data_IF_862232227292
#
_entry.id   IF_862232227292
#
_cell.length_a   1.000
_cell.length_b   1.000
_cell.length_c   1.000
_cell.angle_alpha   90.00
_cell.angle_beta   90.00
_cell.angle_gamma   90.00
#
_symmetry.space_group_name_H-M   'P 1'
#
loop_
_entity.id
_entity.type
_entity.pdbx_description
1 polymer ?
#
# COMPACT_ATOMS: atom_id res chain seq x y z
N UNK A 1 -0.56 3.05 -6.77
CA UNK A 1 1.02 3.71 -6.96
C UNK A 1 0.37 5.31 -7.23
N UNK A 2 -0.26 5.43 -8.16
CA UNK A 2 -0.68 6.85 -8.39
C UNK A 2 -1.08 7.73 -7.78
N UNK A 3 -2.04 7.31 -6.94
CA UNK A 3 -2.44 7.90 -6.02
C UNK A 3 -1.67 8.06 -4.85
N UNK A 4 -0.68 7.63 -3.98
CA UNK A 4 0.84 7.30 -3.25
C UNK A 4 1.41 8.85 -3.60
N UNK A 5 1.92 8.59 -4.93
CA UNK A 5 2.48 10.09 -5.03
C UNK A 5 2.10 11.02 -5.17
N UNK A 6 0.82 11.27 -5.89
CA UNK A 6 0.12 12.28 -5.96
C UNK A 6 -0.17 12.61 -4.04
N UNK A 7 -0.25 11.75 -3.30
CA UNK A 7 -0.36 11.95 -1.51
C UNK A 7 0.84 12.55 -1.44
N UNK A 8 2.17 11.95 -1.67
CA UNK A 8 3.37 12.32 -0.92
C UNK A 8 3.58 14.24 -1.81
N UNK A 9 3.32 14.50 -2.56
CA UNK A 9 3.29 15.47 -3.69
C UNK A 9 2.51 17.06 -3.00
N UNK A 10 1.05 16.69 -2.63
CA UNK A 10 0.42 16.95 -1.76
C UNK A 10 0.21 17.44 -0.55
N UNK A 11 0.79 16.60 0.15
CA UNK A 11 0.12 16.08 1.81
C UNK A 11 1.46 16.77 2.68
N UNK A 12 2.68 17.05 2.28
CA UNK A 12 3.71 17.83 2.98
C UNK A 12 3.67 19.39 2.68
N UNK A 13 2.89 19.85 1.78
CA UNK A 13 3.02 21.88 1.76
C UNK A 13 2.37 22.16 3.14
N UNK A 14 1.73 20.92 4.19
CA UNK A 14 1.17 21.51 5.49
C UNK A 14 2.20 21.57 6.66
N UNK A 15 3.05 20.88 6.78
CA UNK A 15 3.86 21.48 7.78
C UNK A 15 5.02 22.32 7.92
N UNK A 16 4.67 23.22 6.58
CA UNK A 16 5.59 24.26 6.56
C UNK A 16 4.73 25.55 7.53
N UNK A 17 4.83 25.63 8.66
CA UNK A 17 4.68 26.70 9.74
C UNK A 17 5.79 27.09 10.08
N UNK A 18 6.73 28.08 10.08
CA UNK A 18 7.30 28.53 11.04
C UNK A 18 6.61 28.65 12.07
N UNK A 19 7.09 27.97 13.71
CA UNK A 19 6.49 28.15 14.90
C UNK A 19 6.94 29.55 15.13
N UNK A 20 6.39 30.68 14.89
CA UNK A 20 7.02 32.31 15.96
C UNK A 20 7.22 31.54 17.13
N UNK A 21 8.40 31.97 18.20
CA UNK A 21 8.49 31.97 19.23
C UNK A 21 7.27 32.50 20.30
N UNK A 22 6.83 31.37 20.89
CA UNK A 22 5.54 32.10 21.84
C UNK A 22 5.82 30.76 22.79
N UNK A 23 6.54 30.85 24.34
CA UNK A 23 5.91 29.96 24.90
C UNK A 23 4.70 29.13 25.39
N UNK A 24 4.72 27.87 25.17
CA UNK A 24 4.18 27.19 26.16
C UNK A 24 4.13 25.76 25.67
N UNK A 25 4.47 24.97 26.72
CA UNK A 25 5.19 23.48 26.80
C UNK A 25 3.97 22.76 25.80
N UNK A 26 4.68 22.20 25.43
CA UNK A 26 4.48 20.52 24.49
C UNK A 26 5.70 20.24 24.04
N UNK A 27 6.09 18.64 23.96
CA UNK A 27 6.84 17.96 24.07
C UNK A 27 7.93 17.81 22.82
N UNK A 28 8.54 18.61 22.82
CA UNK A 28 9.49 19.12 21.55
C UNK A 28 10.55 18.01 21.02
N UNK A 29 10.24 17.42 19.70
CA UNK A 29 11.46 17.08 19.09
C UNK A 29 12.50 17.86 19.15
N UNK A 30 13.66 16.96 19.36
CA UNK A 30 15.21 17.72 19.77
C UNK A 30 15.20 18.23 18.00
N UNK A 31 15.40 19.80 18.13
CA UNK A 31 15.54 20.99 16.75
C UNK A 31 16.72 20.53 16.51
N UNK A 32 16.57 19.44 15.51
CA UNK A 32 18.03 19.25 14.20
C UNK A 32 19.17 20.50 14.79
N UNK A 33 20.29 20.20 14.95
CA UNK A 33 21.39 21.37 14.63
C UNK A 33 21.29 21.93 13.35
N UNK A 34 21.41 23.69 13.44
CA UNK A 34 21.63 23.97 12.24
C UNK A 34 22.75 23.66 11.25
N UNK A 35 23.77 23.50 11.65
CA UNK A 35 24.98 23.04 10.85
C UNK A 35 24.89 21.46 10.56
N UNK A 36 23.80 20.53 10.75
CA UNK A 36 23.76 19.31 10.19
C UNK A 36 22.13 19.32 9.28
N UNK A 37 21.75 20.11 9.50
CA UNK A 37 20.88 20.49 8.16
C UNK A 37 21.04 21.36 7.36
N UNK A 38 22.02 22.13 7.28
CA UNK A 38 23.41 22.56 6.14
C UNK A 38 23.84 21.27 5.50
N UNK A 39 24.64 20.47 5.99
CA UNK A 39 25.18 19.19 5.52
C UNK A 39 24.32 18.67 4.89
N UNK A 40 22.82 18.23 5.83
CA UNK A 40 22.14 17.19 4.57
C UNK A 40 21.50 17.84 3.22
N UNK A 41 21.02 19.20 3.48
CA UNK A 41 20.74 19.99 1.91
C UNK A 41 21.89 19.72 1.28
N UNK A 42 23.33 20.30 1.38
CA UNK A 42 24.12 19.95 0.39
C UNK A 42 24.67 18.48 0.36
N UNK A 43 24.49 17.71 0.64
CA UNK A 43 24.08 16.40 0.33
C UNK A 43 23.16 15.66 -0.93
N UNK A 44 21.82 16.35 -0.12
CA UNK A 44 20.70 16.19 -1.07
C UNK A 44 20.40 16.81 -1.85
N UNK A 45 21.47 18.33 -2.22
CA UNK A 45 21.50 18.66 -3.63
C UNK A 45 22.87 18.38 -4.74
N UNK A 46 23.78 17.47 -3.91
CA UNK A 46 24.71 16.89 -4.77
C UNK A 46 24.17 15.47 -5.39
N UNK A 47 23.20 14.72 -4.53
CA UNK A 47 22.31 13.22 -5.13
C UNK A 47 21.56 14.02 -6.21
N UNK A 48 20.76 15.13 -6.27
CA UNK A 48 19.69 15.50 -7.17
C UNK A 48 20.77 15.96 -8.24
N UNK A 49 22.00 16.92 -8.04
CA UNK A 49 22.88 16.75 -9.53
C UNK A 49 23.39 16.06 -10.16
N UNK A 50 23.80 14.98 -9.36
CA UNK A 50 24.15 13.92 -9.84
C UNK A 50 23.21 12.60 -10.47
N UNK A 51 21.94 12.96 -9.71
CA UNK A 51 20.71 12.47 -10.76
C UNK A 51 20.15 13.22 -11.85
N UNK A 52 20.04 14.12 -12.46
CA UNK A 52 20.00 15.23 -13.12
C UNK A 52 20.86 14.93 -14.32
N UNK A 53 22.34 15.37 -13.98
CA UNK A 53 23.21 14.68 -14.96
C UNK A 53 23.63 13.24 -15.75
N UNK A 54 22.98 11.98 -15.10
CA UNK A 54 22.84 11.16 -15.32
C UNK A 54 21.56 10.95 -16.46
N UNK A 55 20.56 11.84 -16.22
CA UNK A 55 19.21 11.95 -16.94
C UNK A 55 19.72 13.02 -18.01
N UNK A 56 20.94 13.48 -18.23
CA UNK A 56 21.25 13.87 -19.93
C UNK A 56 21.84 15.28 -19.62
N UNK A 57 21.17 16.01 -17.98
CA UNK A 57 21.54 17.87 -18.67
C UNK A 57 23.04 17.82 -18.11
N UNK A 58 23.45 19.15 -18.96
CA UNK A 58 24.96 19.91 -18.95
C UNK A 58 24.90 20.01 -17.22
N UNK A 59 26.22 20.26 -16.93
CA UNK A 59 26.89 20.27 -15.96
C UNK A 59 26.45 21.71 -15.55
N UNK A 60 26.42 23.09 -16.76
CA UNK A 60 25.90 24.11 -16.26
C UNK A 60 24.32 24.88 -15.55
N UNK A 61 23.58 23.36 -16.25
CA UNK A 61 21.82 23.31 -16.79
C UNK A 61 21.58 22.67 -14.98
N UNK A 62 22.40 21.51 -14.68
CA UNK A 62 21.78 21.21 -13.40
C UNK A 62 22.26 22.02 -12.51
N UNK A 63 23.23 22.67 -12.39
CA UNK A 63 23.83 23.53 -10.99
C UNK A 63 22.30 24.82 -11.19
N UNK A 64 22.37 25.22 -12.51
CA UNK A 64 21.59 26.62 -12.48
C UNK A 64 19.87 25.86 -11.91
N UNK A 65 19.57 24.95 -12.09
CA UNK A 65 18.22 24.26 -11.88
C UNK A 65 18.38 24.10 -10.09
N UNK A 66 19.43 23.89 -9.86
CA UNK A 66 19.14 23.49 -8.35
C UNK A 66 19.50 24.76 -7.88
N UNK A 67 20.39 25.43 -8.14
CA UNK A 67 20.05 26.95 -6.89
C UNK A 67 18.96 28.02 -7.02
N UNK A 68 17.54 27.30 -7.44
CA UNK A 68 16.84 27.97 -7.86
C UNK A 68 15.20 26.71 -6.81
N UNK A 69 16.14 25.62 -6.75
CA UNK A 69 14.74 24.64 -6.16
C UNK A 69 14.97 24.42 -4.76
N UNK A 70 15.11 25.72 -4.01
CA UNK A 70 15.33 25.39 -2.53
C UNK A 70 14.26 24.66 -2.00
N UNK A 71 12.83 25.05 -2.65
CA UNK A 71 11.34 24.21 -1.67
C UNK A 71 11.76 22.82 -2.28
N UNK A 72 12.37 22.67 -3.30
CA UNK A 72 12.56 20.76 -3.71
C UNK A 72 13.54 20.26 -2.69
N UNK A 73 14.82 20.73 -2.55
CA UNK A 73 15.94 20.49 -1.67
C UNK A 73 14.87 20.20 -0.15
N UNK A 74 14.08 21.39 0.36
CA UNK A 74 13.42 21.41 1.65
C UNK A 74 12.77 20.38 1.76
N UNK A 75 12.08 19.65 0.61
CA UNK A 75 11.58 18.27 0.22
C UNK A 75 12.21 17.23 0.73
N UNK A 76 13.04 17.27 -0.12
CA UNK A 76 14.33 15.83 0.05
C UNK A 76 14.52 15.71 1.25
N UNK A 77 15.05 17.09 2.24
CA UNK A 77 15.71 17.30 3.73
C UNK A 77 14.12 16.38 4.54
N UNK A 78 13.22 16.70 4.41
CA UNK A 78 11.84 16.74 5.36
C UNK A 78 11.72 15.08 4.84
N UNK A 79 12.00 14.46 3.56
CA UNK A 79 11.78 13.19 3.21
C UNK A 79 12.87 12.25 4.03
N UNK A 80 14.48 12.84 4.14
CA UNK A 80 15.40 12.04 5.15
C UNK A 80 14.99 11.87 6.83
N UNK A 81 14.27 12.97 6.86
CA UNK A 81 14.21 13.29 8.03
C UNK A 81 12.70 12.23 8.57
N UNK A 82 11.84 11.90 7.86
CA UNK A 82 10.88 10.55 7.85
C UNK A 82 11.15 9.37 7.36
N UNK A 83 12.38 9.14 6.41
CA UNK A 83 12.59 7.78 6.16
C UNK A 83 13.76 7.45 7.51
N UNK A 84 14.80 8.67 8.37
CA UNK A 84 15.31 7.93 9.37
C UNK A 84 14.74 8.56 10.29
N UNK A 85 13.76 8.77 10.95
CA UNK A 85 12.96 9.51 12.11
C UNK A 85 14.03 9.48 13.51
N UNK A 86 13.91 7.81 13.41
CA UNK A 86 14.96 6.94 14.59
C UNK A 86 16.35 7.70 15.13
N UNK A 87 17.32 7.77 13.77
CA UNK A 87 18.44 8.44 13.86
C UNK A 87 18.30 9.79 14.45
N UNK A 88 17.42 10.35 13.73
CA UNK A 88 17.54 11.59 14.60
C UNK A 88 16.65 11.64 16.03
N UNK A 89 15.64 10.96 16.59
CA UNK A 89 15.54 10.93 17.92
C UNK A 89 16.67 10.82 18.85
N UNK A 90 18.05 10.00 18.23
CA UNK A 90 19.72 9.45 19.20
C UNK A 90 20.24 10.49 18.89
N UNK A 91 19.83 11.41 17.64
CA UNK A 91 21.01 12.56 17.78
C UNK A 91 22.19 11.91 16.88
N UNK A 92 21.95 10.72 15.81
CA UNK A 92 22.74 10.16 15.26
C UNK A 92 22.71 10.83 13.35
N UNK A 93 24.21 11.21 13.06
CA UNK A 93 24.11 11.94 11.54
C UNK A 93 24.02 10.92 10.55
N UNK A 94 23.28 11.01 9.64
CA UNK A 94 23.15 9.95 8.49
C UNK A 94 24.58 10.01 7.87
N UNK A 95 25.26 8.69 7.29
CA UNK A 95 26.31 9.08 6.41
C UNK A 95 25.59 9.74 5.08
N UNK A 96 26.66 10.18 4.23
CA UNK A 96 26.34 10.37 2.69
C UNK A 96 25.24 8.97 2.06
N UNK A 97 26.06 7.72 2.31
CA UNK A 97 25.68 6.13 1.99
C UNK A 97 23.98 6.41 2.24
N UNK A 98 24.00 6.41 3.39
CA UNK A 98 22.29 6.71 4.10
C UNK A 98 21.32 7.23 3.16
N UNK A 99 21.66 8.91 2.96
CA UNK A 99 21.33 9.65 2.29
C UNK A 99 21.05 9.19 0.70
N UNK A 100 21.69 8.66 0.26
CA UNK A 100 21.86 8.27 -1.26
C UNK A 100 21.09 7.12 -1.41
N UNK A 101 21.07 5.92 -0.58
CA UNK A 101 19.91 5.05 -0.55
C UNK A 101 18.76 5.63 -0.34
N UNK A 102 18.35 6.09 0.31
CA UNK A 102 17.29 7.02 0.75
C UNK A 102 16.75 8.09 -0.23
N UNK A 103 17.31 8.71 -0.76
CA UNK A 103 16.92 9.75 -2.10
C UNK A 103 16.85 8.92 -3.40
N UNK A 104 17.78 8.41 -3.72
CA UNK A 104 18.00 7.74 -5.09
C UNK A 104 16.58 6.67 -5.91
N UNK A 105 16.54 5.92 -4.97
CA UNK A 105 14.73 5.29 -5.43
C UNK A 105 13.79 6.23 -5.53
N UNK A 106 13.81 7.44 -4.87
CA UNK A 106 12.45 8.55 -4.52
C UNK A 106 12.74 9.60 -5.97
N UNK A 107 13.96 9.73 -6.32
CA UNK A 107 14.22 10.48 -7.88
C UNK A 107 13.68 9.60 -8.58
N UNK A 108 14.06 8.31 -8.86
CA UNK A 108 14.20 7.32 -9.76
C UNK A 108 12.37 7.16 -9.99
N UNK A 109 11.82 7.01 -8.75
CA UNK A 109 10.31 6.55 -8.79
C UNK A 109 9.53 8.29 -9.53
N UNK A 110 10.08 9.38 -9.19
CA UNK A 110 9.57 10.62 -9.34
C UNK A 110 9.71 10.70 -10.83
N UNK A 111 11.17 10.34 -11.76
CA UNK A 111 11.07 10.16 -13.16
C UNK A 111 10.49 9.25 -13.65
N UNK A 112 10.06 8.31 -13.30
CA UNK A 112 8.97 7.17 -13.76
C UNK A 112 8.26 7.83 -13.77
N UNK A 113 7.58 8.58 -13.18
CA UNK A 113 6.15 9.15 -13.82
C UNK A 113 6.32 10.46 -14.00
N UNK A 114 7.26 11.57 -13.95
CA UNK A 114 7.54 12.67 -14.90
C UNK A 114 8.39 12.78 -16.20
N UNK A 115 8.81 11.99 -16.34
CA UNK A 115 10.03 11.48 -17.58
C UNK A 115 10.79 12.80 -17.36
N UNK A 116 11.27 13.48 -19.03
CA UNK A 116 11.35 14.90 -19.38
C UNK A 116 10.95 16.20 -18.76
N UNK A 117 9.43 15.92 -18.27
CA UNK A 117 9.03 17.03 -17.04
C UNK A 117 9.53 17.11 -15.62
N UNK A 118 10.08 16.48 -15.44
CA UNK A 118 11.12 16.55 -14.00
C UNK A 118 11.64 17.53 -13.39
N UNK A 119 12.05 18.24 -14.72
CA UNK A 119 12.88 19.67 -14.45
C UNK A 119 11.90 20.67 -13.96
N UNK A 120 10.51 20.89 -14.99
CA UNK A 120 9.79 21.69 -14.45
C UNK A 120 8.97 21.38 -13.33
N UNK A 121 8.89 20.26 -12.80
CA UNK A 121 8.30 19.97 -11.43
C UNK A 121 9.31 20.32 -10.49
N UNK A 122 11.07 19.90 -10.80
CA UNK A 122 11.87 20.49 -9.50
C UNK A 122 11.78 22.17 -9.66
N UNK A 123 12.00 22.52 -10.29
CA UNK A 123 11.97 23.59 -10.67
C UNK A 123 10.96 24.80 -10.28
N UNK A 124 9.78 24.53 -10.38
CA UNK A 124 8.45 24.82 -10.40
C UNK A 124 7.68 24.37 -8.91
N UNK A 125 8.50 23.80 -7.95
CA UNK A 125 7.62 22.86 -6.69
C UNK A 125 7.49 23.88 -5.58
N UNK A 126 5.99 23.99 -4.69
CA UNK A 126 5.13 22.77 -4.78
C UNK A 126 4.37 22.81 -6.30
N UNK A 127 3.88 23.75 -6.83
CA UNK A 127 2.65 24.06 -8.12
C UNK A 127 3.43 23.98 -9.32
N UNK A 128 3.69 22.68 -9.67
CA UNK A 128 4.25 22.05 -10.79
C UNK A 128 2.75 22.54 -12.37
N UNK A 129 3.47 23.28 -13.03
CA UNK A 129 2.75 23.50 -14.44
C UNK A 129 1.74 22.22 -15.11
N UNK A 130 1.02 21.26 -14.57
CA UNK A 130 0.94 19.96 -14.85
C UNK A 130 -0.54 19.60 -15.99
N UNK A 131 -0.97 20.81 -15.90
CA UNK A 131 -2.79 20.63 -16.20
C UNK A 131 -2.77 21.01 -18.13
N UNK A 132 -1.78 21.51 -18.71
CA UNK A 132 -2.22 22.01 -20.15
C UNK A 132 -0.92 20.82 -20.95
N UNK A 133 -0.13 20.17 -20.84
CA UNK A 133 0.90 19.61 -21.32
C UNK A 133 0.82 17.70 -21.53
N UNK A 134 -0.02 17.41 -20.28
CA UNK A 134 0.35 15.45 -20.47
C UNK A 134 -1.00 15.59 -21.80
N UNK A 135 -1.39 15.98 -22.06
CA UNK A 135 -2.70 15.75 -23.66
C UNK A 135 -1.50 16.04 -24.78
N UNK A 136 -0.68 16.65 -24.97
CA UNK A 136 0.44 17.02 -25.91
C UNK A 136 1.38 15.90 -25.98
N UNK A 137 2.25 15.45 -25.49
CA UNK A 137 2.59 14.15 -24.85
C UNK A 137 2.63 13.66 -25.14
N UNK A 138 0.79 12.66 -25.23
CA UNK A 138 -0.01 10.96 -25.78
C UNK A 138 0.53 11.53 -26.99
N UNK A 139 0.15 12.65 -27.94
CA UNK A 139 0.61 12.73 -29.64
C UNK A 139 1.32 12.86 -30.08
N UNK A 140 2.60 12.92 -29.61
CA UNK A 140 3.86 13.34 -30.83
C UNK A 140 4.81 12.18 -30.21
N UNK A 141 4.52 11.30 -29.22
CA UNK A 141 5.47 10.10 -29.24
C UNK A 141 5.26 9.32 -30.53
N UNK A 142 3.84 9.43 -31.55
CA UNK A 142 4.03 8.44 -32.59
C UNK A 142 5.11 9.07 -33.59
N UNK A 143 5.35 10.39 -33.86
CA UNK A 143 6.43 10.32 -35.08
C UNK A 143 7.54 11.08 -34.07
N UNK A 144 8.57 10.58 -34.19
CA UNK A 144 9.64 10.38 -34.37
C UNK A 144 11.08 9.47 -34.38
N UNK A 145 10.97 8.62 -35.34
CA UNK A 145 12.47 7.58 -35.36
C UNK A 145 13.39 8.58 -36.34
N UNK A 146 14.62 8.22 -35.98
CA UNK A 146 15.98 8.39 -36.61
C UNK A 146 16.51 9.83 -36.20
N UNK A 147 17.70 9.72 -36.50
CA UNK A 147 18.78 9.44 -36.32
C UNK A 147 20.14 10.06 -35.38
N UNK A 148 21.02 9.15 -34.91
CA UNK A 148 22.59 9.16 -34.66
C UNK A 148 23.52 9.96 -33.81
N UNK A 149 24.52 9.96 -33.37
CA UNK A 149 25.33 9.08 -33.00
C UNK A 149 26.09 8.25 -31.26
N UNK A 150 26.50 6.87 -30.95
CA UNK A 150 27.44 6.44 -30.52
C UNK A 150 28.13 7.24 -29.43
N UNK A 151 28.09 6.86 -28.34
CA UNK A 151 28.94 6.61 -27.25
C UNK A 151 28.95 5.76 -26.17
N UNK A 152 29.55 5.56 -25.62
CA UNK A 152 29.41 3.94 -24.68
C UNK A 152 30.54 3.70 -23.79
N UNK A 153 30.88 3.56 -22.47
CA UNK A 153 29.96 3.42 -21.21
C UNK A 153 30.61 3.30 -19.37
N UNK A 154 29.48 3.89 -18.87
CA UNK A 154 29.42 2.19 -17.99
C UNK A 154 27.89 2.44 -17.18
N UNK A 155 27.23 1.46 -17.96
CA UNK A 155 26.32 0.70 -16.90
C UNK A 155 25.33 -0.51 -17.78
N UNK A 156 25.82 -0.43 -19.29
CA UNK A 156 25.67 -1.55 -20.55
C UNK A 156 25.01 -2.75 -20.08
N UNK A 157 25.01 -3.59 -19.19
CA UNK A 157 24.64 -4.69 -18.97
C UNK A 157 23.54 -5.62 -18.43
N UNK A 158 23.03 -4.32 -17.57
CA UNK A 158 21.46 -5.11 -16.89
C UNK A 158 20.73 -3.88 -17.51
N UNK A 159 20.88 -3.04 -18.57
CA UNK A 159 19.91 -2.57 -19.78
C UNK A 159 19.65 -3.55 -21.12
N UNK A 160 20.95 -4.14 -21.40
CA UNK A 160 20.81 -5.18 -22.59
C UNK A 160 20.17 -6.67 -21.83
N UNK A 161 19.84 -6.99 -20.71
CA UNK A 161 19.43 -8.02 -20.39
C UNK A 161 18.22 -7.51 -20.71
N UNK A 162 17.45 -6.40 -20.14
CA UNK A 162 16.41 -6.48 -20.00
C UNK A 162 15.81 -5.83 -21.63
N UNK A 163 16.19 -5.30 -22.54
CA UNK A 163 16.33 -4.96 -23.56
C UNK A 163 16.15 -6.37 -24.25
N UNK A 164 17.21 -7.44 -24.21
CA UNK A 164 16.94 -8.40 -25.06
C UNK A 164 15.79 -9.16 -24.44
N UNK A 165 15.77 -9.60 -23.12
CA UNK A 165 14.41 -10.27 -22.41
C UNK A 165 13.21 -10.16 -23.29
N UNK A 166 12.63 -8.25 -23.29
CA UNK A 166 11.62 -7.96 -23.76
C UNK A 166 11.74 -8.15 -25.47
N UNK A 167 12.91 -7.80 -26.33
CA UNK A 167 12.79 -8.94 -27.93
C UNK A 167 12.62 -10.47 -27.59
N UNK A 168 12.87 -10.75 -26.53
CA UNK A 168 12.72 -12.26 -26.86
C UNK A 168 11.04 -12.85 -26.61
N UNK A 169 10.69 -11.78 -25.95
CA UNK A 169 9.21 -11.65 -25.31
C UNK A 169 7.99 -11.21 -26.93
N UNK A 170 8.60 -10.21 -27.31
CA UNK A 170 7.78 -9.62 -28.55
C UNK A 170 8.48 -9.77 -30.10
N UNK A 171 9.61 -10.18 -30.11
CA UNK A 171 10.11 -10.91 -31.20
C UNK A 171 8.92 -11.85 -31.84
N UNK A 172 8.67 -11.55 -33.05
CA UNK A 172 7.78 -12.80 -34.14
C UNK A 172 9.02 -13.36 -34.67
N UNK A 173 9.16 -15.07 -34.85
CA UNK A 173 10.15 -15.56 -35.15
C UNK A 173 10.14 -15.65 -36.24
N UNK A 174 11.20 -16.01 -37.34
CA UNK A 174 11.16 -16.13 -38.69
C UNK A 174 10.08 -17.10 -39.16
N UNK A 175 9.02 -17.51 -38.52
CA UNK A 175 7.91 -18.30 -39.14
C UNK A 175 7.00 -17.47 -38.82
N UNK A 176 7.03 -15.88 -38.07
CA UNK A 176 6.11 -15.44 -38.45
C UNK A 176 4.89 -15.37 -36.83
N UNK A 177 5.49 -16.08 -36.05
CA UNK A 177 4.62 -16.67 -34.98
C UNK A 177 5.16 -16.29 -33.64
N UNK A 178 4.67 -15.70 -32.75
CA UNK A 178 4.85 -15.52 -30.84
C UNK A 178 5.82 -16.75 -30.55
N UNK A 179 6.69 -16.62 -29.61
CA UNK A 179 7.63 -17.84 -29.03
C UNK A 179 6.41 -18.86 -28.03
N UNK A 180 6.42 -20.00 -28.18
CA UNK A 180 5.46 -20.95 -27.63
C UNK A 180 5.39 -20.97 -26.16
N UNK A 181 5.73 -20.59 -25.31
CA UNK A 181 5.72 -19.89 -23.89
C UNK A 181 5.29 -18.80 -23.77
N UNK A 182 4.65 -17.47 -24.82
CA UNK A 182 3.91 -16.55 -24.66
C UNK A 182 2.71 -16.77 -25.05
N UNK A 183 2.73 -17.96 -26.27
CA UNK A 183 1.58 -18.14 -26.70
C UNK A 183 0.72 -18.92 -25.61
N UNK A 184 1.10 -19.87 -24.47
CA UNK A 184 0.95 -20.92 -23.91
C UNK A 184 0.25 -19.42 -22.93
N UNK A 185 1.23 -18.58 -22.43
CA UNK A 185 0.91 -17.90 -21.26
C UNK A 185 -0.65 -17.22 -21.88
N UNK A 186 -0.60 -16.82 -23.08
CA UNK A 186 -2.37 -16.15 -23.78
C UNK A 186 -3.24 -17.01 -23.74
N UNK A 187 -2.88 -18.52 -23.62
CA UNK A 187 -4.46 -19.34 -23.72
C UNK A 187 -4.51 -19.78 -21.73
N UNK A 188 -3.63 -19.44 -21.42
CA UNK A 188 -4.16 -18.86 -19.44
C UNK A 188 -4.63 -17.93 -19.49
N UNK A 189 -5.03 -16.42 -20.33
CA UNK A 189 -5.25 -15.51 -20.17
C UNK A 189 -4.62 -14.52 -19.77
N UNK A 190 -3.04 -14.50 -20.51
CA UNK A 190 -2.03 -13.27 -19.60
C UNK A 190 -2.30 -12.91 -21.16
N UNK A 191 -3.09 -11.38 -21.33
CA UNK A 191 -2.58 -10.62 -22.40
C UNK A 191 -1.01 -10.19 -22.53
N UNK A 192 -0.54 -9.75 -23.75
CA UNK A 192 0.83 -9.75 -24.41
C UNK A 192 1.29 -8.64 -23.29
N UNK A 193 0.61 -7.61 -23.14
CA UNK A 193 1.25 -5.99 -22.80
C UNK A 193 1.42 -6.98 -21.15
N UNK A 194 0.88 -7.77 -20.27
CA UNK A 194 0.94 -8.37 -19.02
C UNK A 194 1.88 -8.89 -19.24
N UNK A 195 2.39 -9.86 -19.91
CA UNK A 195 3.75 -10.49 -20.09
C UNK A 195 4.95 -9.63 -20.59
N UNK A 196 4.79 -8.75 -21.27
CA UNK A 196 5.78 -7.55 -21.42
C UNK A 196 5.92 -6.96 -19.89
N UNK A 197 4.95 -6.08 -18.94
CA UNK A 197 5.09 -5.55 -18.13
C UNK A 197 5.12 -6.63 -16.56
N UNK A 198 5.81 -8.10 -16.81
CA UNK A 198 6.22 -9.08 -15.67
C UNK A 198 7.50 -9.53 -16.24
N UNK A 199 7.61 -9.09 -17.76
CA UNK A 199 9.37 -9.48 -18.02
C UNK A 199 10.35 -8.41 -17.82
N UNK A 200 9.03 -7.01 -17.89
CA UNK A 200 10.02 -5.62 -17.69
C UNK A 200 10.48 -5.84 -16.40
N UNK A 201 9.60 -6.51 -14.82
CA UNK A 201 9.66 -6.26 -13.53
C UNK A 201 11.16 -7.06 -13.48
N UNK A 202 11.22 -8.71 -13.93
CA UNK A 202 11.42 -9.84 -13.58
C UNK A 202 11.99 -10.47 -14.94
N UNK A 203 13.17 -10.04 -15.50
CA UNK A 203 13.54 -10.25 -17.36
C UNK A 203 14.21 -11.74 -17.13
N UNK A 204 14.18 -12.52 -16.16
CA UNK A 204 14.46 -13.72 -16.13
C UNK A 204 13.19 -14.60 -16.77
N UNK A 205 12.35 -14.37 -16.10
CA UNK A 205 11.12 -15.33 -16.42
C UNK A 205 10.78 -15.08 -18.71
N UNK A 206 11.36 -14.17 -19.21
CA UNK A 206 10.97 -14.53 -20.48
C UNK A 206 12.47 -15.62 -21.18
N UNK A 207 13.02 -16.29 -20.31
CA UNK A 207 14.26 -17.61 -20.43
C UNK A 207 14.00 -18.50 -19.80
N UNK A 208 12.55 -19.02 -19.06
CA UNK A 208 12.07 -19.43 -18.35
C UNK A 208 11.44 -21.01 -19.61
N UNK A 209 11.87 -22.13 -19.60
CA UNK A 209 11.37 -23.33 -20.26
C UNK A 209 10.21 -23.61 -20.00
N UNK A 210 9.05 -23.63 -21.16
CA UNK A 210 7.72 -23.69 -21.14
C UNK A 210 7.40 -25.17 -20.31
N UNK A 211 8.13 -26.20 -21.21
CA UNK A 211 7.84 -27.75 -20.74
C UNK A 211 8.37 -27.84 -18.76
N UNK A 212 9.68 -27.08 -18.50
CA UNK A 212 10.60 -27.74 -17.88
C UNK A 212 10.48 -26.31 -16.44
N UNK A 213 9.49 -25.50 -16.74
CA UNK A 213 9.74 -24.46 -15.58
C UNK A 213 8.04 -23.73 -15.46
N UNK A 214 7.73 -23.19 -16.74
CA UNK A 214 6.43 -22.42 -17.10
C UNK A 214 4.77 -23.49 -16.29
N UNK A 215 5.06 -24.85 -17.51
CA UNK A 215 4.40 -25.61 -17.44
C UNK A 215 3.85 -26.71 -16.14
N UNK A 216 5.16 -26.87 -15.41
CA UNK A 216 4.85 -27.70 -14.17
C UNK A 216 4.22 -26.91 -12.83
N UNK A 217 4.63 -25.64 -13.27
CA UNK A 217 3.92 -24.71 -11.66
C UNK A 217 2.48 -24.69 -12.13
N UNK A 218 2.35 -24.04 -13.20
CA UNK A 218 0.66 -24.00 -13.98
C UNK A 218 -0.03 -25.30 -13.62
N UNK A 219 0.88 -26.45 -14.01
CA UNK A 219 0.00 -27.65 -13.57
C UNK A 219 -0.42 -27.71 -12.01
N UNK A 220 0.70 -27.77 -11.59
CA UNK A 220 0.78 -27.79 -9.54
C UNK A 220 -0.52 -26.82 -9.72
N UNK A 221 -0.40 -25.36 -9.93
CA UNK A 221 -1.46 -24.43 -8.66
C UNK A 221 -2.64 -24.99 -9.48
N UNK A 222 -2.65 -25.36 -10.78
CA UNK A 222 -4.17 -26.20 -10.95
C UNK A 222 -4.63 -27.33 -10.78
N UNK A 223 -3.52 -28.52 -10.05
CA UNK A 223 -3.99 -29.33 -9.32
C UNK A 223 -4.57 -28.88 -7.91
N UNK A 224 -3.83 -27.75 -7.47
CA UNK A 224 -4.17 -27.53 -5.65
C UNK A 224 -5.59 -27.00 -5.78
N UNK A 225 -6.37 -26.79 -6.99
CA UNK A 225 -7.69 -25.73 -7.21
C UNK A 225 -7.74 -24.68 -7.46
N UNK A 226 -6.54 -23.71 -7.85
CA UNK A 226 -6.42 -22.47 -8.53
C UNK A 226 -7.39 -22.66 -9.98
N UNK A 227 -8.21 -21.72 -9.90
CA UNK A 227 -8.79 -21.20 -11.34
C UNK A 227 -7.97 -20.87 -12.34
N UNK A 228 -8.66 -21.87 -13.58
CA UNK A 228 -7.42 -20.91 -14.65
C UNK A 228 -7.08 -19.62 -14.79
N UNK A 229 -8.28 -18.73 -14.94
CA UNK A 229 -8.22 -17.20 -14.82
C UNK A 229 -7.84 -16.62 -13.53
N UNK A 230 -7.35 -17.73 -12.60
CA UNK A 230 -6.47 -16.92 -11.38
C UNK A 230 -5.10 -16.85 -11.63
N UNK A 231 -4.62 -18.11 -12.45
CA UNK A 231 -3.09 -17.99 -12.79
C UNK A 231 -2.49 -16.67 -13.47
N UNK A 232 -3.09 -16.33 -14.09
CA UNK A 232 -2.48 -15.14 -15.00
C UNK A 232 -2.31 -13.81 -13.64
N UNK A 233 -2.89 -13.58 -12.66
CA UNK A 233 -2.76 -12.96 -11.66
C UNK A 233 -1.48 -13.50 -10.65
N UNK A 234 -1.53 -14.59 -10.16
CA UNK A 234 -0.94 -15.09 -9.85
C UNK A 234 1.12 -14.79 -10.31
N UNK A 235 1.21 -15.53 -11.47
CA UNK A 235 2.24 -15.29 -12.20
C UNK A 235 2.95 -13.54 -12.46
N UNK A 236 1.71 -12.88 -12.57
CA UNK A 236 2.60 -11.69 -12.47
C UNK A 236 2.63 -10.64 -11.51
N UNK A 237 2.05 -10.94 -9.99
CA UNK A 237 2.56 -10.96 -8.47
C UNK A 237 4.23 -12.16 -8.43
N UNK A 238 3.87 -13.03 -8.90
CA UNK A 238 5.19 -13.83 -8.33
C UNK A 238 5.80 -14.72 -9.90
N UNK A 239 6.67 -13.89 -10.77
CA UNK A 239 6.89 -15.09 -12.05
C UNK A 239 7.95 -15.98 -11.33
N UNK A 240 8.62 -15.76 -10.28
CA UNK A 240 10.02 -16.16 -9.99
C UNK A 240 9.48 -17.86 -9.00
N UNK A 241 7.80 -18.25 -9.06
CA UNK A 241 7.96 -19.34 -8.57
C UNK A 241 7.74 -20.09 -9.62
N UNK A 242 8.11 -19.98 -11.08
CA UNK A 242 7.97 -20.83 -11.96
C UNK A 242 9.86 -21.25 -12.24
N UNK A 243 10.86 -20.68 -11.18
CA UNK A 243 11.86 -20.78 -11.45
C UNK A 243 12.49 -21.81 -10.38
N UNK A 244 11.44 -21.91 -9.06
CA UNK A 244 11.79 -22.60 -8.04
C UNK A 244 11.50 -24.24 -8.33
N UNK A 245 12.44 -24.74 -7.55
CA UNK A 245 11.67 -26.27 -7.66
C UNK A 245 10.23 -26.91 -6.67
N UNK A 246 9.72 -27.54 -7.88
CA UNK A 246 8.21 -27.88 -7.03
C UNK A 246 8.66 -28.80 -5.84
N UNK A 247 9.50 -29.91 -6.06
CA UNK A 247 10.34 -30.88 -5.00
C UNK A 247 10.60 -30.55 -4.60
N UNK A 248 12.02 -30.22 -4.38
CA UNK A 248 12.88 -29.63 -3.40
C UNK A 248 12.54 -28.36 -2.34
N UNK A 249 11.58 -27.62 -2.80
CA UNK A 249 11.57 -26.01 -2.33
C UNK A 249 10.54 -25.88 -2.11
N UNK A 250 9.36 -25.95 -3.33
CA UNK A 250 7.92 -25.51 -3.09
C UNK A 250 6.57 -25.82 -2.32
N UNK A 251 6.82 -27.95 -2.40
CA UNK A 251 6.25 -28.51 -1.40
C UNK A 251 6.72 -28.81 0.12
N UNK A 252 7.69 -28.38 -0.04
CA UNK A 252 8.94 -28.79 1.46
C UNK A 252 8.09 -27.32 2.42
N UNK A 253 8.32 -26.37 1.65
CA UNK A 253 7.72 -24.92 2.18
C UNK A 253 6.04 -24.67 2.43
N UNK A 254 5.41 -25.68 1.78
CA UNK A 254 3.76 -25.83 2.45
C UNK A 254 4.11 -26.56 3.34
N UNK A 255 4.47 -28.10 3.38
CA UNK A 255 4.73 -28.93 4.82
C UNK A 255 4.73 -27.87 6.23
N UNK A 256 5.64 -27.28 5.91
CA UNK A 256 6.20 -26.86 7.14
C UNK A 256 5.15 -25.69 7.35
N UNK A 257 4.47 -24.87 6.18
CA UNK A 257 3.24 -23.97 6.40
C UNK A 257 2.35 -24.84 7.29
N UNK A 258 1.52 -26.05 6.78
CA UNK A 258 0.99 -27.06 7.13
C UNK A 258 0.98 -27.52 8.56
N UNK A 259 2.63 -27.82 9.04
CA UNK A 259 3.03 -27.60 10.23
C UNK A 259 2.50 -26.61 11.11
N UNK A 260 2.77 -25.19 10.54
CA UNK A 260 2.42 -24.15 11.17
C UNK A 260 0.59 -24.11 11.09
N UNK A 261 -0.11 -24.41 11.04
CA UNK A 261 -1.39 -24.56 11.07
C UNK A 261 -2.07 -24.17 10.02
N UNK A 262 -1.12 -23.66 8.89
CA UNK A 262 -2.08 -23.34 7.37
C UNK A 262 -2.90 -24.83 7.25
N UNK A 263 -4.16 -24.13 6.49
CA UNK A 263 -4.58 -25.18 6.37
C UNK A 263 -4.92 -25.39 4.66
N UNK A 264 -4.41 -26.80 4.70
CA UNK A 264 -4.55 -27.22 3.39
C UNK A 264 -5.52 -27.30 2.46
N UNK A 265 -6.79 -27.28 2.94
CA UNK A 265 -8.02 -26.98 1.61
C UNK A 265 -7.81 -26.06 1.33
N UNK A 266 -7.29 -24.91 1.87
CA UNK A 266 -7.09 -23.35 1.43
C UNK A 266 -5.78 -22.89 0.22
N UNK A 267 -5.14 -24.25 0.07
CA UNK A 267 -3.90 -23.52 -0.64
C UNK A 267 -4.11 -22.62 -2.03
N UNK A 268 -5.13 -23.00 -2.98
CA UNK A 268 -5.86 -22.30 -4.09
C UNK A 268 -5.75 -20.66 -3.30
N UNK A 269 -6.03 -20.58 -2.53
CA UNK A 269 -6.64 -19.25 -2.05
C UNK A 269 -5.45 -18.48 -1.20
N UNK A 270 -4.92 -19.08 -0.72
CA UNK A 270 -3.20 -18.40 0.03
C UNK A 270 -2.37 -18.29 -0.60
N UNK A 271 -2.23 -19.38 -2.00
CA UNK A 271 -1.22 -18.40 -3.10
C UNK A 271 -2.02 -16.95 -3.94
N UNK A 272 -3.30 -17.61 -4.00
CA UNK A 272 -3.60 -16.33 -4.73
C UNK A 272 -3.77 -15.09 -4.22
N UNK A 273 -3.50 -14.92 -2.64
CA UNK A 273 -3.72 -13.89 -2.00
C UNK A 273 -2.00 -13.40 -1.53
N UNK A 274 -1.22 -14.25 -1.76
CA UNK A 274 -0.03 -13.76 -1.41
C UNK A 274 1.19 -14.71 -1.99
N UNK A 275 1.24 -14.90 -3.18
CA UNK A 275 1.96 -16.06 -3.99
C UNK A 275 3.80 -16.26 -3.60
N UNK A 276 4.17 -14.61 -3.14
CA UNK A 276 5.82 -14.63 -2.94
C UNK A 276 5.85 -15.70 -0.92
N UNK A 277 4.58 -16.05 -0.71
CA UNK A 277 4.96 -16.89 0.64
C UNK A 277 5.08 -18.06 0.74
N UNK A 278 5.59 -18.61 -0.68
CA UNK A 278 6.80 -19.51 -1.08
C UNK A 278 7.54 -19.44 -1.31
N UNK A 279 8.55 -18.23 -1.21
CA UNK A 279 9.46 -18.00 -1.99
C UNK A 279 10.46 -17.07 -0.13
N UNK A 280 9.20 -17.51 0.82
CA UNK A 280 10.41 -17.02 1.97
C UNK A 280 11.07 -18.14 2.64
N UNK A 281 12.33 -17.70 3.42
CA UNK A 281 12.76 -18.93 4.00
C UNK A 281 12.46 -19.17 5.08
N UNK A 282 12.46 -20.72 5.72
CA UNK A 282 11.97 -21.15 6.72
C UNK A 282 12.10 -20.08 7.57
N UNK A 283 13.65 -19.68 7.83
CA UNK A 283 13.81 -18.80 9.31
C UNK A 283 12.95 -17.50 9.32
N UNK A 284 12.66 -16.73 8.20
CA UNK A 284 12.23 -15.80 8.27
C UNK A 284 10.60 -15.92 8.72
N UNK A 285 10.05 -17.26 8.25
CA UNK A 285 8.77 -17.52 8.59
C UNK A 285 8.49 -18.03 10.07
N UNK A 286 9.47 -18.92 10.44
CA UNK A 286 9.19 -19.18 11.67
C UNK A 286 9.60 -17.98 12.72
N UNK A 287 10.49 -17.08 12.57
CA UNK A 287 10.37 -16.04 13.61
C UNK A 287 8.87 -15.38 13.17
N UNK A 288 8.46 -14.93 12.26
CA UNK A 288 7.23 -14.12 12.18
C UNK A 288 6.08 -14.84 13.45
N UNK A 289 6.18 -16.09 13.02
CA UNK A 289 4.88 -17.09 13.60
C UNK A 289 5.75 -17.39 15.06
N UNK A 290 6.95 -17.10 15.92
CA UNK A 290 7.64 -17.14 17.05
C UNK A 290 7.06 -15.69 17.37
N UNK A 291 6.79 -14.78 16.93
CA UNK A 291 6.77 -13.04 17.37
C UNK A 291 5.12 -13.25 17.27
N UNK A 292 4.35 -14.21 16.54
CA UNK A 292 3.05 -13.73 17.13
C UNK A 292 2.70 -14.65 18.08
N UNK A 293 3.04 -15.76 18.05
CA UNK A 293 2.99 -16.50 19.98
C UNK A 293 3.48 -15.44 21.15
N UNK A 294 4.48 -14.37 20.61
CA UNK A 294 5.12 -13.57 21.75
C UNK A 294 3.57 -12.66 22.03
N UNK A 295 3.10 -12.43 20.95
CA UNK A 295 1.98 -11.74 20.82
C UNK A 295 0.36 -12.04 21.17
N UNK A 296 0.69 -13.67 21.66
CA UNK A 296 -0.29 -13.95 22.49
C UNK A 296 -1.16 -15.17 21.89
N UNK A 297 -0.75 -14.80 20.66
CA UNK A 297 -1.56 -16.05 19.47
C UNK A 297 -1.60 -17.41 20.05
N UNK A 298 -2.61 -18.52 19.77
CA UNK A 298 -2.24 -19.67 20.01
C UNK A 298 -2.01 -20.13 18.57
N UNK A 299 -1.39 -21.45 18.88
CA UNK A 299 -1.44 -22.33 17.35
C UNK A 299 -2.33 -22.21 16.72
N UNK A 300 -3.56 -22.53 16.71
CA UNK A 300 -4.98 -22.41 15.95
C UNK A 300 -5.54 -21.00 15.23
N UNK A 301 -4.79 -19.77 15.77
CA UNK A 301 -5.08 -18.54 15.63
C UNK A 301 -3.92 -18.07 14.89
N UNK A 302 -2.88 -18.45 15.02
CA UNK A 302 -1.34 -17.93 13.86
C UNK A 302 -1.83 -18.86 12.48
N UNK A 303 -2.60 -20.15 12.41
CA UNK A 303 -2.85 -21.02 11.54
C UNK A 303 -3.66 -20.12 10.71
N UNK A 304 -5.20 -19.72 11.45
CA UNK A 304 -6.09 -18.79 10.94
C UNK A 304 -5.42 -17.88 10.20
N UNK A 305 -4.20 -16.81 10.93
CA UNK A 305 -4.15 -15.39 10.65
C UNK A 305 -2.87 -16.06 8.95
N UNK A 306 -2.20 -16.70 9.34
CA UNK A 306 -1.52 -17.12 7.97
C UNK A 306 -2.69 -17.42 6.57
N UNK A 307 -3.72 -18.33 6.77
CA UNK A 307 -4.28 -18.41 6.19
C UNK A 307 -4.85 -17.71 4.64
N UNK A 308 -5.66 -16.59 6.14
CA UNK A 308 -6.14 -15.59 5.62
C UNK A 308 -5.38 -14.39 5.27
N UNK A 309 -4.40 -13.88 5.82
CA UNK A 309 -3.56 -13.00 5.21
C UNK A 309 -2.24 -13.40 5.42
N UNK A 310 -1.96 -14.02 4.13
CA UNK A 310 -0.49 -14.21 4.39
C UNK A 310 0.55 -13.04 4.37
N UNK A 311 0.17 -12.43 4.16
CA UNK A 311 0.81 -11.08 3.84
C UNK A 311 1.41 -10.49 5.01
N UNK A 312 1.17 -10.92 6.27
CA UNK A 312 2.00 -10.73 7.60
C UNK A 312 3.42 -11.30 7.65
N UNK A 313 3.64 -11.69 7.08
CA UNK A 313 4.99 -12.60 6.79
C UNK A 313 5.82 -11.49 6.33
N UNK A 314 5.46 -10.56 5.59
CA UNK A 314 6.01 -10.07 4.26
C UNK A 314 6.60 -8.72 5.48
N UNK A 315 6.34 -8.08 6.66
CA UNK A 315 6.27 -7.20 7.41
C UNK A 315 7.41 -7.32 8.05
N UNK A 316 8.33 -6.22 8.03
CA UNK A 316 9.53 -6.45 9.33
C UNK A 316 9.17 -6.56 10.75
N UNK A 317 9.73 -7.52 11.49
CA UNK A 317 9.29 -7.45 12.77
C UNK A 317 9.29 -6.63 13.79
N UNK A 318 10.93 -6.04 13.61
CA UNK A 318 11.37 -4.60 14.45
C UNK A 318 10.61 -3.19 14.16
N UNK A 319 10.77 -2.75 12.62
CA UNK A 319 10.13 -2.03 12.31
C UNK A 319 8.34 -1.56 12.01
N UNK A 320 8.44 -3.08 11.80
CA UNK A 320 6.55 -2.89 11.63
C UNK A 320 5.71 -3.40 12.67
N UNK A 321 5.77 -4.65 12.61
CA UNK A 321 5.04 -5.37 13.50
C UNK A 321 4.58 -5.12 15.08
N UNK A 322 6.02 -4.66 15.43
CA UNK A 322 6.05 -4.66 17.15
C UNK A 322 5.83 -3.57 17.28
N UNK A 323 6.58 -2.27 16.65
CA UNK A 323 5.91 -0.64 16.53
C UNK A 323 4.32 -0.70 17.14
N UNK A 324 3.68 -1.54 15.76
CA UNK A 324 2.42 -1.46 15.92
C UNK A 324 1.19 -2.31 16.79
N UNK A 325 2.12 -3.25 17.05
CA UNK A 325 1.57 -4.06 18.61
C UNK A 325 1.82 -3.21 19.94
N UNK A 326 2.74 -2.57 20.30
CA UNK A 326 3.00 -1.39 20.98
C UNK A 326 2.19 -0.06 20.83
N UNK A 327 1.82 0.48 19.73
CA UNK A 327 0.33 1.82 19.85
C UNK A 327 -0.65 0.74 19.99
N UNK A 328 -1.19 -0.61 19.39
CA UNK A 328 -2.42 -0.80 19.76
C UNK A 328 -2.56 -1.27 21.66
N UNK A 329 -1.28 -1.52 21.59
CA UNK A 329 -1.04 -1.81 23.82
C UNK A 329 -0.97 -0.52 24.23
N UNK A 330 -0.33 0.52 24.03
CA UNK A 330 -0.98 1.78 24.41
C UNK A 330 -2.14 2.93 24.78
N UNK A 331 -2.73 1.96 23.81
CA UNK A 331 -4.23 2.45 23.63
C UNK A 331 -5.15 1.36 24.57
N UNK A 332 -4.63 0.22 25.13
CA UNK A 332 -5.25 -0.70 25.90
C UNK A 332 -6.22 -1.77 24.78
N UNK A 333 -5.55 -1.47 23.83
CA UNK A 333 -6.39 -2.80 23.14
C UNK A 333 -5.63 -4.18 23.65
N UNK A 334 -6.10 -5.32 23.27
CA UNK A 334 -5.97 -6.85 23.13
C UNK A 334 -5.13 -7.03 21.78
N UNK A 335 -4.07 -7.14 21.64
CA UNK A 335 -3.13 -7.26 20.50
C UNK A 335 -3.47 -8.64 20.09
N UNK A 336 -3.39 -9.70 20.26
CA UNK A 336 -3.75 -11.38 19.76
C UNK A 336 -5.05 -11.10 19.11
N UNK A 337 -6.05 -10.58 20.15
CA UNK A 337 -7.51 -10.42 19.41
C UNK A 337 -7.54 -9.69 18.07
N UNK A 338 -7.26 -8.91 18.29
CA UNK A 338 -7.02 -7.57 17.26
C UNK A 338 -6.71 -8.27 16.17
N UNK A 339 -5.15 -9.09 15.90
CA UNK A 339 -4.78 -9.36 14.99
C UNK A 339 -5.23 -10.49 14.42
N UNK A 340 -5.83 -11.51 15.35
CA UNK A 340 -6.84 -12.62 14.73
C UNK A 340 -8.09 -12.00 14.27
N UNK A 341 -8.83 -11.17 14.18
CA UNK A 341 -9.76 -10.38 13.62
C UNK A 341 -9.35 -9.52 12.13
N UNK A 342 -8.30 -8.69 12.28
CA UNK A 342 -8.50 -8.00 11.43
C UNK A 342 -6.40 -7.69 11.58
N UNK A 343 -5.93 -8.86 10.87
CA UNK A 343 -4.30 -8.77 10.76
C UNK A 343 -3.87 -7.61 9.95
N UNK A 344 -4.45 -6.98 9.09
CA UNK A 344 -4.64 -6.13 8.11
C UNK A 344 -4.20 -4.37 8.34
N UNK A 345 -4.35 -4.32 9.86
CA UNK A 345 -4.41 -3.61 10.57
C UNK A 345 -2.80 -3.29 10.97
N UNK A 346 -2.17 -4.34 10.75
CA UNK A 346 -0.90 -4.26 11.33
C UNK A 346 0.12 -3.62 10.13
N UNK A 347 -0.61 -3.57 8.54
CA UNK A 347 0.05 -3.17 7.36
C UNK A 347 -0.10 -1.54 7.64
N UNK A 348 -0.89 -0.93 8.56
CA UNK A 348 -0.86 0.27 8.28
C UNK A 348 0.01 1.33 8.87
N UNK A 349 -0.06 2.34 8.54
CA UNK A 349 1.04 3.55 9.01
C UNK A 349 0.42 3.86 10.50
N UNK A 350 1.56 4.14 11.20
CA UNK A 350 1.25 4.70 12.56
C UNK A 350 0.35 5.75 12.91
N UNK A 351 1.58 7.00 11.78
CA UNK A 351 1.38 8.03 12.05
C UNK A 351 0.46 8.77 10.93
N UNK A 352 0.53 7.95 9.79
CA UNK A 352 -0.42 8.42 8.59
C UNK A 352 -1.63 7.81 8.45
N UNK A 353 -2.07 6.72 9.53
CA UNK A 353 -3.49 5.99 9.98
C UNK A 353 -3.74 5.96 10.62
N UNK A 354 -3.21 5.12 12.15
CA UNK A 354 -3.65 4.55 13.19
C UNK A 354 -3.82 6.00 13.97
N UNK A 355 -2.71 6.47 14.52
CA UNK A 355 -2.73 7.73 14.93
C UNK A 355 -4.08 8.77 15.23
N UNK A 356 -4.33 9.68 13.18
CA UNK A 356 -5.13 10.23 13.02
C UNK A 356 -6.33 9.71 13.40
N UNK A 357 -6.46 8.55 12.85
CA UNK A 357 -8.48 8.05 13.31
C UNK A 357 -8.62 7.52 14.71
N UNK A 358 -7.60 7.08 15.50
CA UNK A 358 -7.46 7.68 17.17
C UNK A 358 -7.95 9.24 17.70
N UNK A 359 -6.57 9.96 17.70
CA UNK A 359 -7.25 11.53 17.81
C UNK A 359 -8.55 11.99 17.28
N UNK A 360 -9.36 11.76 16.18
CA UNK A 360 -10.63 12.23 15.25
C UNK A 360 -11.01 11.77 16.12
N UNK A 361 -11.62 10.52 17.06
CA UNK A 361 -12.62 9.96 17.94
C UNK A 361 -12.14 10.74 19.28
N UNK A 362 -11.01 11.05 19.51
CA UNK A 362 -10.58 11.05 21.06
C UNK A 362 -10.83 13.32 20.63
N UNK A 363 -10.71 13.68 19.94
CA UNK A 363 -11.42 14.97 19.60
C UNK A 363 -12.70 15.17 19.65
N UNK A 364 -13.19 14.39 19.56
CA UNK A 364 -14.93 14.63 19.12
C UNK A 364 -15.58 14.09 19.86
N UNK A 365 -14.71 13.79 21.37
CA UNK A 365 -15.46 13.34 22.75
C UNK A 365 -15.69 11.95 23.05
N UNK A 366 -15.01 11.27 22.10
CA UNK A 366 -14.78 9.88 22.75
C UNK A 366 -13.49 9.62 23.50
N UNK A 367 -13.83 8.99 24.67
CA UNK A 367 -12.95 8.20 25.59
C UNK A 367 -11.51 7.31 24.52
N UNK A 368 -10.91 7.05 25.44
CA UNK A 368 -9.51 6.05 25.17
C UNK A 368 -10.12 4.83 25.45
N UNK A 369 -11.16 4.29 26.08
CA UNK A 369 -12.08 3.28 26.60
C UNK A 369 -13.14 2.67 25.20
N UNK A 370 -14.05 3.72 24.73
CA UNK A 370 -14.41 3.98 23.61
C UNK A 370 -13.81 3.21 22.35
N UNK A 371 -12.61 4.49 22.11
CA UNK A 371 -11.58 3.77 21.40
C UNK A 371 -11.09 2.56 20.92
N UNK A 372 -11.13 2.08 22.03
CA UNK A 372 -10.56 0.61 22.53
C UNK A 372 -11.54 -0.45 22.30
N UNK A 373 -12.85 0.04 22.92
CA UNK A 373 -14.00 -0.93 22.33
C UNK A 373 -14.25 -0.81 20.79
N UNK A 374 -14.11 0.22 20.17
CA UNK A 374 -14.19 0.00 18.29
C UNK A 374 -13.35 -0.16 17.98
N UNK A 375 -12.11 -0.45 18.22
CA UNK A 375 -11.15 -1.12 17.31
C UNK A 375 -11.01 -2.49 18.10
N UNK A 376 -11.32 -2.72 18.76
CA UNK A 376 -11.28 -4.44 19.53
C UNK A 376 -12.67 -5.13 18.63
N UNK A 377 -13.98 -4.71 18.23
CA UNK A 377 -14.93 -4.23 18.03
C UNK A 377 -14.82 -4.87 16.17
N UNK A 378 -13.89 -3.93 15.86
CA UNK A 378 -13.98 -3.41 14.21
C UNK A 378 -12.44 -3.09 13.58
N UNK A 379 -11.15 -3.84 14.39
CA UNK A 379 -10.53 -3.16 13.80
C UNK A 379 -10.17 -2.15 12.03
N UNK A 380 -10.93 -3.43 11.28
CA UNK A 380 -10.72 -2.18 9.70
C UNK A 380 -11.03 -1.14 9.80
N UNK A 381 -11.59 -0.52 10.96
CA UNK A 381 -11.63 1.04 11.34
C UNK A 381 -11.07 2.05 10.47
N UNK A 382 -9.58 1.25 11.02
CA UNK A 382 -7.88 2.13 10.38
C UNK A 382 -8.35 2.55 9.19
N UNK A 383 -8.89 1.04 8.53
CA UNK A 383 -8.95 0.84 6.61
C UNK A 383 -9.25 1.95 6.46
N UNK A 384 -10.05 2.29 6.54
CA UNK A 384 -10.81 3.44 5.99
C UNK A 384 -10.44 4.89 5.78
N UNK A 385 -10.59 5.55 4.74
CA UNK A 385 -10.01 7.19 4.65
C UNK A 385 -10.96 7.84 6.10
N UNK A 386 -9.68 8.58 6.53
CA UNK A 386 -10.25 9.63 7.53
C UNK A 386 -11.12 10.80 6.77
N UNK A 387 -10.66 11.48 5.89
CA UNK A 387 -11.23 12.44 5.39
C UNK A 387 -12.50 11.81 4.04
N UNK A 388 -12.79 10.70 3.64
CA UNK A 388 -13.24 10.60 2.42
C UNK A 388 -14.39 9.70 3.08
N UNK A 389 -14.29 8.94 4.23
CA UNK A 389 -15.26 7.89 4.81
C UNK A 389 -15.04 8.36 6.31
N UNK A 390 -14.61 8.26 7.25
CA UNK A 390 -14.63 8.47 8.82
C UNK A 390 -15.84 9.96 8.83
N UNK A 391 -15.07 10.69 8.34
CA UNK A 391 -15.51 12.13 8.50
C UNK A 391 -17.29 12.30 8.46
N UNK A 392 -17.50 12.17 7.13
CA UNK A 392 -18.78 11.95 6.48
C UNK A 392 -19.75 11.62 6.74
N UNK A 393 -18.92 10.42 7.22
CA UNK A 393 -19.92 9.39 8.06
C UNK A 393 -21.11 9.84 9.67
N UNK A 394 -19.69 10.04 10.49
CA UNK A 394 -19.59 10.28 11.37
C UNK A 394 -20.36 12.17 11.52
N UNK A 395 -20.11 12.89 10.78
CA UNK A 395 -20.79 13.91 10.80
C UNK A 395 -22.69 13.69 10.50
N UNK A 396 -22.64 12.81 9.53
CA UNK A 396 -24.11 12.91 9.35
C UNK A 396 -24.48 11.93 10.24
N UNK A 397 -23.68 10.63 11.05
CA UNK A 397 -24.95 10.09 12.31
C UNK A 397 -24.67 11.52 13.58
N UNK A 398 -24.17 12.35 13.81
CA UNK A 398 -24.69 12.98 14.71
C UNK A 398 -26.35 13.82 14.16
N UNK A 399 -26.10 13.92 12.72
CA UNK A 399 -27.50 14.52 12.46
C UNK A 399 -28.73 13.96 12.95
N UNK A 400 -28.79 12.41 13.32
CA UNK A 400 -29.29 11.57 13.48
C UNK A 400 -30.14 11.08 14.96
N UNK A 401 -30.94 11.23 15.03
CA UNK A 401 -31.26 11.25 16.23
C UNK A 401 -31.19 9.64 17.15
N UNK A 402 -29.51 9.76 17.21
CA UNK A 402 -29.27 8.54 17.93
C UNK A 402 -27.97 8.48 18.87
N UNK A 403 -27.56 8.37 19.94
CA UNK A 403 -26.66 8.60 21.26
C UNK A 403 -25.28 8.12 20.11
N UNK A 404 -24.73 9.07 20.18
CA UNK A 404 -23.02 8.20 19.66
C UNK A 404 -22.29 7.60 20.17
N UNK A 405 -22.71 6.76 21.56
CA UNK A 405 -22.51 5.55 22.29
C UNK A 405 -23.24 4.54 21.37
N UNK A 406 -23.84 4.82 20.08
CA UNK A 406 -24.47 3.50 19.38
C UNK A 406 -23.24 3.08 18.15
N UNK A 407 -22.74 4.15 18.16
CA UNK A 407 -21.24 3.86 16.79
C UNK A 407 -20.29 3.30 18.25
N UNK A 408 -20.18 3.56 19.09
CA UNK A 408 -19.24 2.03 20.22
C UNK A 408 -19.59 1.25 20.42
N UNK A 409 -20.59 0.49 20.16
CA UNK A 409 -21.62 -0.72 20.32
C UNK A 409 -21.02 -1.29 19.07
N UNK A 410 -21.45 -0.68 17.70
CA UNK A 410 -21.69 -1.49 16.61
C UNK A 410 -21.04 -0.16 15.66
N UNK A 411 -19.27 -0.39 15.52
CA UNK A 411 -18.56 0.68 14.75
C UNK A 411 -18.79 0.06 13.63
N UNK A 412 -18.86 -1.34 13.33
CA UNK A 412 -19.42 -1.91 11.41
C UNK A 412 -20.22 -0.69 10.90
N UNK A 413 -21.13 0.89 11.55
CA UNK A 413 -21.84 1.50 10.76
C UNK A 413 -21.11 1.96 9.77
N UNK A 414 -19.60 2.20 9.82
CA UNK A 414 -18.56 3.24 9.66
C UNK A 414 -18.09 2.61 8.00
N UNK A 415 -18.73 1.00 7.98
CA UNK A 415 -18.18 0.27 6.84
C UNK A 415 -19.79 0.18 5.68
N UNK A 416 -21.03 0.90 5.97
CA UNK A 416 -22.06 0.97 5.24
C UNK A 416 -21.68 2.06 4.24
N UNK A 417 -22.10 2.43 3.40
CA UNK A 417 -22.02 3.55 2.15
C UNK A 417 -22.71 4.43 2.89
N UNK A 418 -22.25 5.79 2.78
CA UNK A 418 -22.69 6.69 3.02
C UNK A 418 -24.48 7.02 2.94
N UNK A 419 -24.32 7.03 1.44
CA UNK A 419 -26.30 6.61 0.57
C UNK A 419 -27.05 5.89 1.61
N UNK A 420 -26.13 4.21 1.47
CA UNK A 420 -27.44 3.77 2.28
C UNK A 420 -27.86 4.16 3.55
N UNK A 421 -27.15 4.71 4.31
CA UNK A 421 -27.22 5.59 5.59
C UNK A 421 -28.26 6.38 6.03
N UNK A 422 -27.87 7.73 4.87
CA UNK A 422 -28.96 8.42 4.37
C UNK A 422 -30.13 8.11 3.87
N UNK A 423 -30.46 7.20 2.93
CA UNK A 423 -31.90 6.65 2.28
C UNK A 423 -32.65 5.77 3.41
N UNK A 424 -31.70 5.29 4.46
CA UNK A 424 -32.86 4.66 5.29
C UNK A 424 -33.16 5.29 6.64
N UNK A 425 -32.19 6.33 6.71
CA UNK A 425 -32.83 7.28 7.79
C UNK A 425 -33.79 8.02 7.34
N UNK A 426 -33.66 8.44 5.79
CA UNK A 426 -34.76 9.67 5.61
C UNK A 426 -35.50 8.74 5.59
N UNK A 427 -36.49 7.71 4.89
CA UNK A 427 -37.58 6.62 5.05
C UNK A 427 -37.92 6.50 6.38
N UNK A 428 -37.13 6.06 7.18
CA UNK A 428 -37.78 6.04 8.65
C UNK A 428 -38.53 7.47 9.58
N UNK A 429 -37.43 8.69 8.96
CA UNK A 429 -38.05 9.90 9.66
C UNK A 429 -39.62 10.31 8.74
N UNK A 430 -39.71 10.27 7.71
CA UNK A 430 -41.04 10.44 6.70
C UNK A 430 -41.67 9.64 7.35
N UNK A 431 -41.28 8.71 7.77
CA UNK A 431 -42.91 7.70 7.82
C UNK A 431 -43.04 8.12 9.06
N UNK A 432 -41.94 8.58 10.28
CA UNK A 432 -42.63 8.81 11.54
C UNK A 432 -42.64 7.87 12.61
N UNK A 433 -41.86 6.79 12.00
CA UNK A 433 -41.45 5.81 13.14
C UNK A 433 -40.38 5.18 13.75
N UNK A 434 -39.88 5.28 14.96
CA UNK A 434 -38.77 5.02 15.39
C UNK A 434 -38.06 3.72 15.50
N UNK A 435 -37.07 3.45 14.80
CA UNK A 435 -36.27 1.87 15.07
C UNK A 435 -34.86 2.15 15.20
N UNK A 436 -34.41 1.08 16.21
CA UNK A 436 -33.48 1.16 16.74
C UNK A 436 -32.46 1.05 15.43
N UNK A 437 -31.24 1.72 15.81
CA UNK A 437 -29.96 1.77 14.56
C UNK A 437 -29.57 0.24 13.71
N UNK A 438 -29.47 -0.48 14.68
CA UNK A 438 -29.07 -1.51 13.85
C UNK A 438 -30.30 -2.19 12.70
N UNK A 439 -31.53 -1.93 13.79
CA UNK A 439 -32.62 -2.50 12.33
C UNK A 439 -32.76 -1.30 11.00
N UNK A 440 -31.95 -0.11 11.28
CA UNK A 440 -32.24 0.72 10.38
C UNK A 440 -30.99 0.04 9.62
N UNK A 441 -29.48 0.06 9.74
CA UNK A 441 -28.66 -0.03 9.18
C UNK A 441 -27.93 -1.25 8.70
N UNK A 442 -28.38 -2.06 9.48
CA UNK A 442 -27.55 -3.60 9.75
C UNK A 442 -28.30 -4.22 8.87
N UNK A 443 -29.56 -4.28 8.53
CA UNK A 443 -30.70 -5.30 7.56
C UNK A 443 -30.45 -5.57 6.51
N UNK A 444 -30.56 -6.57 6.06
CA UNK A 444 -30.99 -6.72 4.77
C UNK A 444 -32.04 -6.11 4.20
N UNK A 445 -31.99 -5.28 2.87
CA UNK A 445 -33.10 -4.81 1.87
C UNK A 445 -34.45 -5.45 2.80
N UNK A 446 -34.89 -6.33 2.58
CA UNK A 446 -36.09 -7.15 2.47
C UNK A 446 -36.34 -7.11 3.86
N UNK A 447 -35.13 -7.60 4.90
CA UNK A 447 -35.70 -7.08 6.54
C UNK A 447 -35.88 -5.72 6.85
N UNK A 448 -35.51 -4.88 6.81
CA UNK A 448 -35.77 -3.51 7.10
C UNK A 448 -36.92 -3.24 6.17
N UNK A 449 -37.51 -3.66 4.99
CA UNK A 449 -38.90 -3.62 4.78
C UNK A 449 -39.57 -3.60 5.35
N UNK A 450 -39.44 -5.47 5.86
CA UNK A 450 -40.50 -6.00 7.45
C UNK A 450 -40.75 -5.09 8.43
N UNK A 451 -39.24 -4.86 8.91
CA UNK A 451 -39.09 -4.03 10.07
C UNK A 451 -39.88 -3.09 9.59
N UNK A 452 -40.01 -2.06 8.90
CA UNK A 452 -40.80 -0.95 8.70
C UNK A 452 -42.46 -1.06 8.89
N UNK A 453 -42.58 -1.82 7.79
CA UNK A 453 -44.07 -2.57 7.74
C UNK A 453 -44.38 -2.86 9.04
N UNK A 454 -43.86 -3.71 9.76
CA UNK A 454 -44.27 -4.29 11.15
C UNK A 454 -44.43 -2.92 11.89
N UNK A 455 -43.43 -2.12 12.27
CA UNK A 455 -43.69 -0.68 13.08
C UNK A 455 -44.76 0.29 12.72
N UNK A 456 -44.96 -0.04 11.04
CA UNK A 456 -46.10 1.06 10.61
C UNK A 456 -47.35 0.64 10.74
N UNK A 457 -48.05 -0.74 11.01
CA UNK A 457 -49.13 -1.29 11.31
C UNK A 457 -49.40 -1.09 12.70
N UNK A 458 -48.07 -1.59 13.49
CA UNK A 458 -48.24 -1.00 15.23
C UNK A 458 -49.25 0.09 15.32
N UNK A 459 -48.12 1.50 14.59
CA UNK A 459 -48.66 2.73 14.64
C UNK A 459 -50.14 3.27 14.40
N UNK A 460 -50.73 2.43 13.20
CA UNK A 460 -51.80 2.56 12.99
C UNK A 460 -53.13 2.30 14.00
N UNK A 461 -52.60 0.85 14.40
CA UNK A 461 -53.27 0.50 15.35
C UNK A 461 -53.33 1.01 17.03
N UNK A 462 -52.92 1.73 17.30
CA UNK A 462 -52.57 2.76 18.50
C UNK A 462 -52.95 4.17 18.09
N UNK A 463 -53.29 4.71 16.83
CA UNK A 463 -53.45 6.10 16.25
C UNK A 463 -55.65 5.54 16.10
N UNK A 464 -55.95 4.68 15.91
CA UNK A 464 -57.20 4.39 16.14
C UNK A 464 -57.74 3.70 17.23
#
# INVERSE_FOLDING_TARGET
>A
MFEVIMFDLKTLVFDIIPVKSGTDGSFSLRVIPPNLLAAEKEEAKAVLTLFLKKQGLSNPAAAKIINKSDPFIDHLVSRLHSVHKSHYLVGRELTTLEIRDALIPYLETLFEEYGDILVEVVENFPNPPVEERLEENFLTLSAKERSVPSVSPPNTTLDSKKLKAMARVSDIGPTGKLPQHVVYLMDLGMELEMIKEVTRKFPAFAYYSLEGKIKPVVEFLLHLGVPKSDIPTILSKRPQLCGISLSENLIPTMNFLEDLGVDKKQWAKVIYRFPPLLTYSRQKLQATVDFLYELGLSAESVGKVLTRFPNIISYSIEDKLRPTAEYFRSIGVNVAVLLHRSPQTFGLSIEGNLKPVTEFFLDRGYNMGDVRTMTSRYGALYTFSLVENLIPKWEFFLTMDYPKSELVKFPQYFGYSLERIKLRYSIVREKGVKLLLNQVLSLSNSEFDKALKRKLKKKSLIDD
#
